data_IF_449445781786
#
_entry.id   IF_449445781786
#
_cell.length_a   1.000
_cell.length_b   1.000
_cell.length_c   1.000
_cell.angle_alpha   90.00
_cell.angle_beta   90.00
_cell.angle_gamma   90.00
#
_symmetry.space_group_name_H-M   'P 1'
#
loop_
_entity.id
_entity.type
_entity.pdbx_description
1 polymer ?
#
# COMPACT_ATOMS: atom_id res chain seq x y z
N UNK A 1 2.14 -4.66 -0.23
CA UNK A 1 2.41 -6.15 0.50
C UNK A 1 1.23 -6.87 0.84
N UNK A 2 0.59 -8.01 0.88
CA UNK A 2 -0.74 -8.67 0.91
C UNK A 2 -0.89 -8.21 2.73
N UNK A 3 -1.92 -7.65 2.73
CA UNK A 3 -2.90 -7.11 4.28
C UNK A 3 -2.45 -8.72 5.12
N UNK A 4 -2.93 -9.91 4.53
CA UNK A 4 -2.84 -11.09 5.27
C UNK A 4 -0.86 -10.93 5.76
N UNK A 5 -0.28 -10.82 5.27
CA UNK A 5 1.29 -10.87 5.64
C UNK A 5 1.69 -10.45 6.86
N UNK A 6 1.50 -9.22 6.12
CA UNK A 6 1.39 -7.98 7.36
C UNK A 6 1.24 -8.23 8.60
N UNK A 7 0.09 -8.43 8.69
CA UNK A 7 -0.63 -9.00 9.77
C UNK A 7 0.01 -10.20 10.35
N UNK A 8 0.48 -11.09 9.98
CA UNK A 8 1.05 -12.46 10.18
C UNK A 8 2.55 -11.70 11.13
N UNK A 9 3.15 -11.10 10.56
CA UNK A 9 4.34 -10.10 10.49
C UNK A 9 4.66 -9.59 12.13
N UNK A 10 2.89 -8.90 12.06
CA UNK A 10 2.74 -7.85 13.50
C UNK A 10 2.24 -8.96 14.56
N UNK A 11 1.44 -10.42 14.15
CA UNK A 11 1.30 -11.27 14.99
C UNK A 11 2.44 -12.03 15.77
N UNK A 12 3.74 -12.20 15.04
CA UNK A 12 5.04 -12.76 15.23
C UNK A 12 5.74 -11.74 16.12
N UNK A 13 5.57 -10.77 15.85
CA UNK A 13 6.04 -9.36 16.74
C UNK A 13 5.71 -9.37 18.12
N UNK A 14 4.33 -9.52 18.09
CA UNK A 14 3.55 -9.53 19.24
C UNK A 14 3.60 -10.61 20.17
N UNK A 15 3.12 -12.04 19.22
CA UNK A 15 3.68 -13.07 20.05
C UNK A 15 5.21 -13.03 20.76
N UNK A 16 6.28 -12.63 20.18
CA UNK A 16 7.27 -12.45 20.86
C UNK A 16 7.75 -11.90 22.17
N UNK A 17 7.49 -10.42 22.00
CA UNK A 17 7.28 -9.43 22.89
C UNK A 17 6.33 -9.77 24.08
N UNK A 18 5.40 -10.89 24.11
CA UNK A 18 4.00 -11.51 25.46
C UNK A 18 4.68 -12.55 25.46
N UNK A 19 5.27 -13.27 24.85
CA UNK A 19 6.08 -14.65 25.12
C UNK A 19 4.63 -15.75 24.61
N UNK A 20 4.12 -15.10 23.90
CA UNK A 20 2.67 -16.09 23.40
C UNK A 20 3.00 -17.36 22.93
N UNK A 21 2.60 -18.57 22.85
CA UNK A 21 2.94 -19.61 22.82
C UNK A 21 1.74 -20.57 22.20
N UNK A 22 1.94 -21.31 21.06
CA UNK A 22 0.71 -21.92 20.46
C UNK A 22 -0.39 -22.22 21.26
N UNK A 23 -0.49 -22.99 22.75
CA UNK A 23 -0.78 -23.67 23.10
C UNK A 23 -1.35 -22.46 25.05
N UNK A 24 -0.47 -21.61 25.18
CA UNK A 24 -0.63 -20.37 26.34
C UNK A 24 -0.29 -19.38 26.27
N UNK A 25 -1.22 -18.33 25.62
CA UNK A 25 -1.32 -16.66 25.99
C UNK A 25 -1.08 -16.59 27.14
N UNK A 26 -0.25 -15.41 26.90
CA UNK A 26 0.03 -14.63 28.59
C UNK A 26 -1.31 -13.21 28.43
N UNK A 27 -1.05 -12.82 29.74
CA UNK A 27 -1.78 -11.63 30.11
C UNK A 27 -1.04 -10.34 29.21
N UNK A 28 -1.94 -9.44 28.53
CA UNK A 28 -1.03 -8.24 27.78
C UNK A 28 -1.46 -7.26 28.27
N UNK A 29 -0.35 -6.52 29.09
CA UNK A 29 -0.96 -5.41 30.24
C UNK A 29 -1.07 -4.42 29.28
N UNK A 30 -0.25 -4.13 28.14
CA UNK A 30 0.38 -2.55 27.27
C UNK A 30 -0.74 -3.16 26.00
N UNK A 31 -1.46 -2.16 25.97
CA UNK A 31 -2.04 -2.26 24.17
C UNK A 31 -0.84 -2.01 23.06
N UNK A 32 -1.19 -3.23 22.01
CA UNK A 32 -0.39 -3.14 20.80
C UNK A 32 0.19 -1.49 20.48
N UNK A 33 -0.81 -0.45 20.33
CA UNK A 33 -1.00 0.66 19.40
C UNK A 33 0.05 1.12 20.88
N UNK A 34 0.08 1.47 22.06
CA UNK A 34 1.24 2.32 23.13
C UNK A 34 2.45 1.27 22.73
N UNK A 35 2.40 0.29 22.65
CA UNK A 35 3.78 -0.31 22.17
C UNK A 35 4.37 -0.06 20.85
N UNK A 36 3.73 -0.08 20.17
CA UNK A 36 3.99 0.67 18.49
C UNK A 36 4.49 2.68 18.57
N UNK A 37 4.23 3.37 19.45
CA UNK A 37 4.71 4.77 20.07
C UNK A 37 6.59 4.88 19.79
N UNK A 38 7.03 6.03 19.16
CA UNK A 38 8.35 6.32 19.30
C UNK A 38 8.85 6.42 21.25
N UNK A 39 10.02 6.04 20.91
CA UNK A 39 10.28 6.11 22.17
C UNK A 39 10.45 7.29 23.07
N UNK A 40 10.75 8.21 21.89
CA UNK A 40 10.23 9.96 22.53
C UNK A 40 8.89 9.71 23.45
N UNK A 41 7.76 9.15 23.03
CA UNK A 41 6.38 9.04 23.49
C UNK A 41 6.21 7.61 24.57
N UNK A 42 6.96 7.48 24.84
CA UNK A 42 6.65 6.16 25.84
C UNK A 42 6.85 5.16 25.17
N UNK A 43 6.85 4.35 24.11
CA UNK A 43 6.70 3.55 22.98
C UNK A 43 7.86 2.41 23.24
N UNK A 44 8.02 1.25 21.97
CA UNK A 44 8.57 0.75 21.76
C UNK A 44 9.73 1.23 20.35
N UNK A 45 8.77 1.54 19.86
CA UNK A 45 9.01 2.50 18.31
C UNK A 45 9.03 0.91 17.74
N UNK A 46 8.36 0.52 17.69
CA UNK A 46 8.40 -0.86 16.66
C UNK A 46 6.86 -0.14 15.97
N UNK A 47 7.16 -0.19 14.73
CA UNK A 47 6.12 0.49 13.20
C UNK A 47 5.23 -0.86 13.45
N UNK A 48 4.21 -0.20 13.75
CA UNK A 48 2.65 -0.59 12.83
C UNK A 48 2.90 -1.58 11.32
N UNK A 49 2.46 -2.77 11.38
CA UNK A 49 2.81 -3.55 10.09
C UNK A 49 1.63 -2.98 9.02
N UNK A 50 0.55 -2.53 9.48
CA UNK A 50 -0.31 -2.02 8.65
C UNK A 50 0.13 -0.63 7.96
N UNK A 51 0.59 0.06 8.72
CA UNK A 51 1.22 1.57 8.11
C UNK A 51 2.43 1.16 7.55
N UNK A 52 3.49 0.23 7.43
CA UNK A 52 4.23 0.12 6.72
C UNK A 52 4.24 -0.79 5.65
N UNK A 53 2.86 -1.17 5.56
CA UNK A 53 2.40 -2.29 4.36
C UNK A 53 2.26 -1.17 3.04
N UNK A 54 1.06 0.30 3.39
CA UNK A 54 0.53 1.37 3.52
C UNK A 54 1.55 1.96 2.26
N UNK A 55 2.51 2.41 3.42
CA UNK A 55 3.80 3.11 2.49
C UNK A 55 4.41 2.29 1.60
N UNK A 56 4.68 1.07 1.73
CA UNK A 56 5.37 0.14 0.47
C UNK A 56 4.34 0.18 -0.37
N UNK A 57 2.78 0.00 -0.61
CA UNK A 57 2.20 0.31 -2.00
C UNK A 57 2.00 1.66 -2.43
N UNK A 58 2.23 2.26 -1.30
CA UNK A 58 2.23 3.83 -2.22
C UNK A 58 3.37 3.88 -3.05
N UNK A 59 4.81 3.71 -2.38
CA UNK A 59 6.12 3.20 -3.08
C UNK A 59 5.69 2.88 -4.76
N UNK A 60 5.07 1.50 -4.03
CA UNK A 60 4.94 0.78 -5.38
C UNK A 60 3.83 1.78 -6.69
N UNK A 61 2.77 2.07 -6.25
CA UNK A 61 2.20 3.18 -6.89
C UNK A 61 3.14 4.30 -7.28
N UNK A 62 3.86 4.78 -6.65
CA UNK A 62 4.61 5.98 -7.37
C UNK A 62 5.71 5.05 -8.33
N UNK A 63 5.79 3.73 -8.36
CA UNK A 63 6.97 3.55 -8.86
C UNK A 63 6.18 2.84 -10.32
N UNK A 64 5.00 2.73 -10.17
CA UNK A 64 4.31 2.30 -11.57
C UNK A 64 3.87 3.81 -12.26
N UNK A 65 3.79 4.61 -11.94
CA UNK A 65 3.82 6.11 -12.25
C UNK A 65 4.76 6.70 -13.35
N UNK A 66 5.87 6.47 -12.67
CA UNK A 66 7.18 6.91 -12.88
C UNK A 66 7.73 6.02 -13.59
N UNK A 67 7.98 4.86 -13.61
CA UNK A 67 8.99 4.00 -14.10
C UNK A 67 8.08 3.30 -15.48
N UNK A 68 8.08 4.08 -16.59
CA UNK A 68 7.29 3.93 -17.40
C UNK A 68 7.91 2.58 -18.44
N UNK A 69 9.26 2.10 -18.52
CA UNK A 69 10.04 1.26 -19.55
C UNK A 69 10.37 0.22 -18.48
N UNK A 70 9.49 0.40 -17.05
CA UNK A 70 10.06 -1.53 -16.37
C UNK A 70 8.81 -1.99 -16.45
N UNK A 71 10.19 -3.55 -17.13
CA UNK A 71 9.35 -4.87 -17.65
C UNK A 71 8.11 -5.24 -16.56
N UNK A 72 8.02 -5.21 -14.93
CA UNK A 72 7.41 -5.32 -14.39
C UNK A 72 5.78 -4.46 -14.78
N UNK A 73 5.95 -3.35 -14.81
CA UNK A 73 5.05 -2.12 -15.52
C UNK A 73 4.33 -2.70 -16.88
N UNK A 74 5.35 -2.78 -17.72
CA UNK A 74 4.78 -3.42 -19.47
C UNK A 74 3.63 -4.87 -18.47
N UNK A 75 4.70 -5.95 -18.64
CA UNK A 75 3.43 -6.94 -17.69
C UNK A 75 2.82 -6.84 -17.20
N UNK A 76 2.01 -5.88 -16.32
CA UNK A 76 1.12 -5.48 -15.12
C UNK A 76 -0.27 -4.92 -16.42
N UNK A 77 0.65 -3.64 -17.39
CA UNK A 77 -0.38 -2.94 -18.69
C UNK A 77 -1.19 -4.28 -19.44
N UNK A 78 -0.13 -4.99 -19.99
CA UNK A 78 -0.44 -6.12 -21.24
C UNK A 78 -1.38 -7.29 -20.22
N UNK A 79 -1.28 -7.76 -19.10
CA UNK A 79 -1.48 -9.04 -18.87
C UNK A 79 -3.28 -8.31 -17.69
N UNK A 80 -3.38 -7.13 -17.59
CA UNK A 80 -4.16 -6.73 -16.61
C UNK A 80 -4.78 -5.43 -17.06
N UNK A 81 -4.48 -5.02 -18.12
CA UNK A 81 -5.04 -3.47 -18.78
C UNK A 81 -5.06 -2.46 -17.65
N UNK A 82 -4.13 -2.30 -17.12
CA UNK A 82 -3.65 -1.02 -16.53
C UNK A 82 -2.61 0.18 -16.34
N UNK A 83 -3.09 1.28 -17.54
CA UNK A 83 -2.54 2.18 -18.20
C UNK A 83 -1.94 3.21 -17.52
N UNK A 84 -2.74 3.86 -16.43
CA UNK A 84 -2.31 5.05 -15.69
C UNK A 84 -2.11 4.71 -14.26
N UNK A 85 -1.92 6.13 -13.68
CA UNK A 85 -1.70 6.38 -12.38
C UNK A 85 -3.28 6.98 -11.73
N UNK A 86 -4.39 6.93 -12.87
CA UNK A 86 -5.33 7.63 -12.38
C UNK A 86 -5.85 6.68 -12.53
N UNK A 87 -6.46 5.52 -11.60
CA UNK A 87 -6.62 4.02 -11.70
C UNK A 87 -8.27 4.11 -11.22
N UNK A 88 -8.86 4.66 -11.98
CA UNK A 88 -10.54 5.23 -11.87
C UNK A 88 -11.24 5.04 -13.08
N UNK A 89 -11.47 3.58 -12.99
CA UNK A 89 -12.87 3.10 -13.90
C UNK A 89 -13.11 1.96 -15.01
N UNK A 90 -11.53 1.46 -15.40
CA UNK A 90 -10.73 0.19 -16.37
C UNK A 90 -11.19 -0.87 -15.66
N UNK A 91 -10.62 -0.63 -14.92
CA UNK A 91 -10.15 -2.60 -14.12
C UNK A 91 -11.63 -2.90 -13.51
N UNK A 92 -11.72 -4.33 -14.58
CA UNK A 92 -12.80 -5.05 -13.92
C UNK A 92 -12.29 -5.74 -13.74
N UNK A 93 -12.76 -6.53 -12.29
CA UNK A 93 -12.09 -7.50 -11.30
C UNK A 93 -12.22 -9.13 -12.30
N UNK A 94 -11.46 -9.55 -12.17
CA UNK A 94 -11.49 -10.67 -12.71
C UNK A 94 -10.99 -11.73 -11.78
N UNK A 95 -11.65 -13.20 -11.81
CA UNK A 95 -11.03 -14.02 -11.09
C UNK A 95 -9.86 -14.99 -10.97
N UNK A 96 -8.87 -14.78 -12.38
CA UNK A 96 -7.65 -14.46 -12.65
C UNK A 96 -6.94 -14.05 -12.55
N UNK A 97 -6.79 -12.70 -11.28
CA UNK A 97 -6.22 -11.55 -11.44
C UNK A 97 -5.42 -12.25 -9.88
N UNK A 98 -4.49 -11.91 -9.88
CA UNK A 98 -3.69 -12.28 -9.32
C UNK A 98 -4.01 -11.49 -7.13
N UNK A 99 -3.80 -11.97 -6.39
CA UNK A 99 -4.20 -11.65 -5.31
C UNK A 99 -3.54 -10.01 -5.02
N UNK A 100 -2.21 -9.65 -5.68
CA UNK A 100 -0.97 -8.19 -5.57
C UNK A 100 -1.78 -7.65 -6.40
N UNK A 101 -2.26 -8.01 -7.57
CA UNK A 101 -3.24 -6.68 -8.51
C UNK A 101 -4.15 -6.18 -8.28
N UNK A 102 -5.23 -7.46 -7.98
CA UNK A 102 -6.84 -6.77 -6.61
C UNK A 102 -6.35 -6.37 -5.46
N UNK A 103 -4.91 -6.38 -4.61
CA UNK A 103 -5.00 -5.46 -3.27
C UNK A 103 -4.75 -4.59 -4.38
N UNK A 104 -4.11 -4.06 -5.13
CA UNK A 104 -3.24 -2.86 -6.00
C UNK A 104 -4.57 -2.05 -6.08
N UNK A 105 -5.20 -2.60 -7.11
CA UNK A 105 -6.33 -2.15 -7.92
C UNK A 105 -7.43 -1.58 -6.72
N UNK A 106 -7.80 -2.42 -5.43
CA UNK A 106 -8.51 -2.16 -4.69
C UNK A 106 -7.80 -0.93 -3.33
N UNK A 107 -6.88 -0.62 -3.59
CA UNK A 107 -6.41 0.56 -2.80
C UNK A 107 -6.52 2.16 -3.52
N UNK A 108 -6.95 1.75 -5.23
CA UNK A 108 -7.05 3.34 -5.91
C UNK A 108 -8.75 3.27 -6.23
N UNK A 109 -9.39 2.51 -5.18
CA UNK A 109 -10.98 2.72 -4.70
C UNK A 109 -10.67 4.02 -3.69
N UNK A 110 -11.37 4.96 -4.19
CA UNK A 110 -11.71 6.07 -3.24
C UNK A 110 -11.79 6.32 -2.04
N UNK A 111 -11.40 6.56 -0.98
CA UNK A 111 -11.29 6.99 0.60
C UNK A 111 -10.35 5.81 1.48
N UNK A 112 -9.05 5.08 1.48
CA UNK A 112 -8.19 4.46 1.64
C UNK A 112 -7.23 5.23 2.17
N UNK A 113 -6.80 5.02 3.56
CA UNK A 113 -5.70 6.16 3.93
C UNK A 113 -4.59 5.83 2.95
N UNK A 114 -4.30 5.27 2.41
CA UNK A 114 -3.14 5.10 1.57
C UNK A 114 -3.50 5.84 0.30
N UNK A 115 -5.11 5.71 -0.18
CA UNK A 115 -5.17 6.91 -1.69
C UNK A 115 -5.03 8.15 -0.46
N UNK A 116 -5.36 8.65 0.49
CA UNK A 116 -5.11 10.11 1.03
C UNK A 116 -3.80 10.55 0.97
N UNK A 117 -2.60 9.60 1.38
CA UNK A 117 -1.31 9.62 1.33
C UNK A 117 -0.81 9.70 -0.33
N UNK A 118 -1.28 9.20 -0.98
CA UNK A 118 -1.09 9.15 -2.48
C UNK A 118 -1.38 10.99 -2.87
N UNK A 119 -2.50 11.13 -2.88
CA UNK A 119 -3.77 12.59 -2.75
C UNK A 119 -2.44 13.75 -2.29
N UNK A 120 -2.07 13.91 -1.33
CA UNK A 120 -1.56 14.33 -0.48
C UNK A 120 -0.04 14.47 -0.74
N UNK A 121 0.80 13.37 -0.83
CA UNK A 121 2.01 13.37 -0.67
C UNK A 121 2.55 13.05 -2.19
N UNK A 122 2.05 13.18 -3.56
CA UNK A 122 2.42 12.90 -4.81
C UNK A 122 2.14 14.37 -5.60
N UNK A 123 3.25 14.95 -6.12
CA UNK A 123 2.94 16.40 -6.81
C UNK A 123 3.54 15.53 -8.35
N UNK A 124 2.41 15.69 -9.13
CA UNK A 124 3.45 16.12 -10.71
C UNK A 124 4.16 16.61 -11.18
N UNK A 125 5.17 16.13 -11.74
CA UNK A 125 5.16 17.41 -12.75
C UNK A 125 5.29 17.32 -14.14
N UNK A 126 4.38 18.31 -14.75
CA UNK A 126 4.14 18.07 -16.39
C UNK A 126 5.34 18.08 -16.93
N UNK A 127 5.75 17.09 -17.99
CA UNK A 127 6.57 16.95 -18.95
C UNK A 127 6.09 18.15 -19.93
N UNK A 128 6.83 17.79 -20.99
CA UNK A 128 6.94 17.98 -22.16
C UNK A 128 5.90 18.32 -23.05
N UNK A 129 4.22 18.42 -22.03
CA UNK A 129 3.28 18.82 -22.53
C UNK A 129 2.58 17.15 -23.57
N UNK A 130 3.01 16.30 -23.62
CA UNK A 130 2.85 15.57 -24.72
C UNK A 130 1.62 14.64 -23.66
N UNK A 131 1.31 15.14 -22.39
CA UNK A 131 0.67 13.92 -21.42
C UNK A 131 -0.11 14.28 -20.64
N UNK A 132 -0.32 16.39 -20.65
CA UNK A 132 -1.24 17.02 -19.98
C UNK A 132 -2.29 17.62 -21.26
N UNK A 133 -3.26 17.56 -21.35
CA UNK A 133 -4.35 17.87 -22.11
C UNK A 133 -4.77 19.20 -21.31
N UNK A 134 -4.23 20.24 -21.68
CA UNK A 134 -4.85 21.50 -20.70
C UNK A 134 -5.91 22.67 -21.85
N UNK A 135 -6.51 21.62 -22.69
CA UNK A 135 -7.29 21.86 -23.25
C UNK A 135 -8.11 21.39 -24.00
N UNK A 136 -9.45 21.35 -23.38
CA UNK A 136 -10.05 20.05 -23.62
C UNK A 136 -11.51 21.41 -23.73
N UNK A 137 -11.23 22.71 -24.83
CA UNK A 137 -12.93 23.35 -25.51
C UNK A 137 -12.20 23.56 -26.63
N UNK A 138 -13.31 22.86 -27.62
CA UNK A 138 -13.44 23.58 -29.04
C UNK A 138 -14.74 22.92 -29.13
#
# INVERSE_FOLDING_TARGET
MLLGVALVIEKIHRCFLWGDERSKRTIHAVKWEEVCKSKSSGGLGIGRGLIKNNGMLAKWIWRFGRERDALWRRVLVENYGIQDMCLSWSWKKSSKDSFFVKAVCSLFKAGSLTAKIILEGFSTVVGKGDRAEFWTEF
#
